data_IF_487085359652
#
_entry.id   IF_487085359652
#
_cell.length_a   1.000
_cell.length_b   1.000
_cell.length_c   1.000
_cell.angle_alpha   90.00
_cell.angle_beta   90.00
_cell.angle_gamma   90.00
#
_symmetry.space_group_name_H-M   'P 1'
#
loop_
_entity.id
_entity.type
_entity.pdbx_description
1 polymer ?
#
# COMPACT_ATOMS: atom_id res chain seq x y z
N UNK A 1 -50.97 55.60 30.03
CA UNK A 1 -50.40 55.72 29.29
C UNK A 1 -49.52 54.06 29.40
N UNK A 2 -50.25 52.97 28.76
CA UNK A 2 -49.17 52.39 28.64
C UNK A 2 -48.14 51.74 27.46
N UNK A 3 -46.89 51.59 27.76
CA UNK A 3 -45.82 51.15 26.81
C UNK A 3 -45.69 49.66 27.00
N UNK A 4 -46.33 49.35 25.57
CA UNK A 4 -46.02 47.93 25.23
C UNK A 4 -44.59 47.40 25.19
N UNK A 5 -43.81 46.55 26.01
CA UNK A 5 -42.84 45.94 25.81
C UNK A 5 -42.55 44.92 24.89
N UNK A 6 -42.47 45.19 23.41
CA UNK A 6 -42.67 43.95 22.00
C UNK A 6 -40.97 43.57 22.72
N UNK A 7 -40.79 41.83 23.22
CA UNK A 7 -39.50 41.38 23.32
C UNK A 7 -39.26 41.01 22.01
N UNK A 8 -38.07 41.25 21.98
CA UNK A 8 -37.38 40.98 20.41
C UNK A 8 -36.94 39.64 20.55
N UNK A 9 -37.20 38.46 20.27
CA UNK A 9 -37.07 37.33 20.06
C UNK A 9 -36.11 37.56 19.22
N UNK A 10 -34.59 37.47 19.19
CA UNK A 10 -33.47 36.87 18.58
C UNK A 10 -33.27 35.39 18.47
N UNK A 11 -33.57 34.84 17.29
CA UNK A 11 -33.40 33.93 16.59
C UNK A 11 -31.49 33.63 16.83
N UNK A 12 -31.65 32.46 17.85
CA UNK A 12 -30.12 31.63 17.73
C UNK A 12 -30.03 30.97 16.92
N UNK A 13 -29.24 31.55 15.93
CA UNK A 13 -28.40 30.78 14.68
C UNK A 13 -27.86 29.53 15.44
N UNK A 14 -28.02 28.41 15.96
CA UNK A 14 -26.94 26.94 16.34
C UNK A 14 -25.88 26.73 14.84
N UNK A 15 -24.71 27.08 14.63
CA UNK A 15 -23.95 27.17 13.72
C UNK A 15 -23.49 25.24 14.24
N UNK A 16 -23.98 24.57 13.85
CA UNK A 16 -23.89 23.49 13.55
C UNK A 16 -22.99 23.25 13.00
N UNK A 17 -21.15 22.64 13.87
CA UNK A 17 -20.06 22.18 13.70
C UNK A 17 -20.37 20.89 12.47
N UNK A 18 -20.52 20.48 11.43
CA UNK A 18 -20.75 19.88 10.75
C UNK A 18 -19.13 19.54 11.23
N UNK A 19 -18.85 18.60 11.75
CA UNK A 19 -17.10 18.29 11.65
C UNK A 19 -16.99 17.40 9.93
N UNK A 20 -16.50 17.87 9.07
CA UNK A 20 -16.48 17.01 8.02
C UNK A 20 -15.37 16.18 8.48
N UNK A 21 -15.70 14.63 8.75
CA UNK A 21 -15.03 13.49 8.72
C UNK A 21 -14.36 13.75 7.11
N UNK A 22 -12.88 13.85 7.06
CA UNK A 22 -12.06 13.59 5.68
C UNK A 22 -12.73 12.43 5.09
N UNK A 23 -13.58 12.52 3.75
CA UNK A 23 -14.20 11.03 2.98
C UNK A 23 -13.14 10.65 2.40
N UNK A 24 -11.73 11.49 2.14
CA UNK A 24 -10.56 10.96 1.41
C UNK A 24 -9.52 9.83 2.16
N UNK A 25 -9.71 9.35 3.26
CA UNK A 25 -8.92 8.44 4.05
C UNK A 25 -9.63 7.18 3.30
N UNK A 26 -10.37 6.85 3.27
CA UNK A 26 -11.06 5.74 2.80
C UNK A 26 -11.01 5.30 1.32
N UNK A 27 -10.95 6.35 0.46
CA UNK A 27 -10.36 6.57 -0.89
C UNK A 27 -9.16 5.99 -1.05
N UNK A 28 -8.29 7.02 -0.16
CA UNK A 28 -6.58 6.80 -0.38
C UNK A 28 -6.28 5.34 -0.16
N UNK A 29 -6.90 4.46 1.39
CA UNK A 29 -6.77 3.22 1.80
C UNK A 29 -7.09 1.99 0.57
N UNK A 30 -8.26 2.49 -0.18
CA UNK A 30 -8.67 1.56 -1.28
C UNK A 30 -7.29 1.67 -2.47
N UNK A 31 -7.00 3.26 -2.67
CA UNK A 31 -6.13 3.16 -3.84
C UNK A 31 -5.29 2.29 -3.75
N UNK A 32 -4.83 2.41 -2.23
CA UNK A 32 -3.33 1.61 -1.73
C UNK A 32 -3.35 0.18 -2.02
N UNK A 33 -4.72 -0.23 -1.54
CA UNK A 33 -4.96 -1.59 -1.56
C UNK A 33 -5.01 -2.12 -2.87
N UNK A 34 -5.59 -1.75 -3.85
CA UNK A 34 -5.58 -1.72 -5.39
C UNK A 34 -3.57 -2.12 -5.67
N UNK A 35 -3.23 -1.16 -5.90
CA UNK A 35 -1.88 -1.03 -5.71
C UNK A 35 -1.13 -1.91 -5.12
N UNK A 36 -1.32 -2.58 -3.95
CA UNK A 36 -0.86 -3.65 -3.08
C UNK A 36 -0.98 -4.98 -4.09
N UNK A 37 -2.40 -5.21 -4.44
CA UNK A 37 -3.04 -6.30 -5.11
C UNK A 37 -2.63 -6.58 -6.33
N UNK A 38 -2.10 -5.08 -7.07
CA UNK A 38 -1.19 -5.19 -8.53
C UNK A 38 -0.36 -5.65 -8.46
N UNK A 39 0.53 -5.28 -7.34
CA UNK A 39 2.07 -5.73 -7.10
C UNK A 39 2.35 -6.74 -6.71
N UNK A 40 1.55 -7.40 -6.11
CA UNK A 40 1.13 -9.12 -5.83
C UNK A 40 1.07 -9.85 -7.20
N UNK A 41 0.16 -9.21 -7.75
CA UNK A 41 -0.44 -9.67 -9.27
C UNK A 41 1.15 -10.13 -10.73
N UNK A 42 1.69 -8.84 -10.23
CA UNK A 42 2.73 -8.59 -11.03
C UNK A 42 4.08 -9.31 -10.73
N UNK A 43 4.45 -9.29 -9.08
CA UNK A 43 5.29 -10.09 -8.73
C UNK A 43 5.12 -11.45 -9.02
N UNK A 44 3.92 -12.29 -8.98
CA UNK A 44 3.20 -13.87 -9.33
C UNK A 44 3.58 -14.12 -10.69
N UNK A 45 3.42 -12.92 -11.38
CA UNK A 45 3.88 -13.61 -12.93
C UNK A 45 5.00 -12.78 -13.56
N UNK A 46 5.92 -13.09 -12.48
CA UNK A 46 7.36 -11.90 -12.98
C UNK A 46 7.40 -11.00 -14.03
N UNK A 47 6.02 -10.13 -13.72
CA UNK A 47 5.98 -8.78 -14.85
C UNK A 47 6.95 -7.88 -14.02
N UNK A 48 7.87 -7.62 -14.52
CA UNK A 48 8.72 -6.34 -14.46
C UNK A 48 8.03 -5.03 -14.86
N UNK A 49 7.08 -5.14 -15.89
CA UNK A 49 6.83 -3.77 -16.31
C UNK A 49 5.80 -3.73 -15.08
N UNK A 50 4.49 -4.25 -15.31
CA UNK A 50 4.08 -4.35 -14.14
C UNK A 50 4.30 -3.34 -12.87
N UNK A 51 5.43 -4.35 -12.56
CA UNK A 51 6.30 -3.76 -10.95
C UNK A 51 6.59 -2.26 -11.19
N UNK A 52 7.49 -2.21 -12.32
CA UNK A 52 8.06 -1.05 -12.63
C UNK A 52 6.92 0.32 -12.34
N UNK A 53 5.60 0.11 -13.33
CA UNK A 53 4.64 0.99 -12.51
C UNK A 53 3.99 1.38 -11.38
N UNK A 54 4.69 0.25 -10.41
CA UNK A 54 4.05 0.22 -9.08
C UNK A 54 5.21 1.09 -8.38
N UNK A 55 6.47 1.14 -8.43
CA UNK A 55 7.73 1.54 -7.85
C UNK A 55 8.03 2.94 -7.84
N UNK A 56 8.21 3.71 -7.04
CA UNK A 56 8.67 4.84 -6.92
C UNK A 56 10.53 4.93 -7.66
N UNK A 57 10.60 5.74 -7.64
CA UNK A 57 12.23 5.99 -8.42
C UNK A 57 13.06 5.76 -7.76
N UNK A 58 13.33 6.39 -6.52
CA UNK A 58 13.60 6.50 -4.93
C UNK A 58 13.51 5.05 -4.54
N UNK A 59 12.98 3.57 -4.81
CA UNK A 59 12.18 2.94 -3.88
C UNK A 59 13.92 1.77 -3.08
N UNK A 60 13.72 1.21 -2.17
CA UNK A 60 14.10 0.57 -1.79
C UNK A 60 13.40 -0.42 -1.22
N UNK A 61 14.28 -1.60 -1.62
CA UNK A 61 13.69 -3.27 -1.42
C UNK A 61 14.21 -4.19 -0.78
N UNK A 62 14.19 -4.16 0.82
CA UNK A 62 14.88 -4.80 1.60
C UNK A 62 14.00 -6.63 1.01
N UNK A 63 15.29 -7.56 1.23
CA UNK A 63 15.01 -8.49 1.36
C UNK A 63 14.82 -9.67 2.37
N UNK A 64 14.50 -10.84 2.77
CA UNK A 64 14.70 -11.25 4.39
C UNK A 64 16.23 -11.91 4.69
N UNK A 65 16.75 -11.61 3.78
CA UNK A 65 18.68 -12.28 3.47
C UNK A 65 19.40 -10.52 3.66
N UNK A 66 18.78 -9.77 3.88
CA UNK A 66 19.54 -8.00 3.63
C UNK A 66 19.84 -8.02 2.58
N UNK A 67 19.54 -8.41 1.70
CA UNK A 67 19.47 -7.95 0.46
C UNK A 67 19.39 -6.61 0.29
N UNK A 68 19.77 -5.45 -0.35
CA UNK A 68 18.83 -4.34 -1.05
C UNK A 68 18.74 -3.89 -2.18
N UNK A 69 17.63 -4.05 -2.55
CA UNK A 69 17.37 -4.04 -4.23
C UNK A 69 16.93 -2.64 -4.56
N UNK A 70 17.58 -1.47 -5.15
CA UNK A 70 16.80 -0.46 -5.99
C UNK A 70 15.82 -0.62 -7.04
N UNK A 71 15.10 0.17 -7.46
CA UNK A 71 13.83 -0.32 -8.74
C UNK A 71 14.64 -0.85 -9.55
N UNK A 72 15.44 -0.41 -10.24
CA UNK A 72 16.17 -0.98 -11.21
C UNK A 72 17.18 -2.43 -11.01
N UNK A 73 17.37 -2.66 -10.12
CA UNK A 73 18.01 -3.95 -9.34
C UNK A 73 16.92 -5.18 -9.67
N UNK A 74 15.75 -4.57 -9.03
CA UNK A 74 14.39 -5.25 -8.49
C UNK A 74 13.97 -5.86 -10.07
N UNK A 75 13.70 -5.14 -11.04
CA UNK A 75 13.34 -5.05 -12.35
C UNK A 75 13.98 -6.10 -12.89
N UNK A 76 15.82 -5.96 -12.99
CA UNK A 76 16.37 -6.61 -14.12
C UNK A 76 16.45 -8.20 -13.16
N UNK A 77 16.46 -8.25 -11.85
CA UNK A 77 16.45 -10.08 -11.14
C UNK A 77 14.62 -10.34 -11.36
N UNK A 78 13.73 -9.09 -11.52
CA UNK A 78 12.53 -10.09 -11.84
C UNK A 78 12.36 -10.49 -13.36
N UNK A 79 12.84 -10.07 -14.22
CA UNK A 79 13.08 -10.23 -15.66
C UNK A 79 14.28 -11.69 -15.65
N UNK A 80 14.99 -11.78 -14.48
CA UNK A 80 15.83 -12.85 -15.11
C UNK A 80 15.86 -13.98 -14.40
N UNK A 81 14.75 -13.98 -13.82
CA UNK A 81 14.05 -15.21 -12.70
C UNK A 81 14.29 -16.08 -13.23
N UNK A 82 14.76 -17.31 -12.58
CA UNK A 82 15.00 -18.71 -12.34
C UNK A 82 14.12 -19.47 -12.43
N UNK A 83 12.84 -18.72 -11.83
CA UNK A 83 11.94 -19.46 -11.00
C UNK A 83 10.63 -18.75 -11.39
N UNK A 84 9.53 -19.60 -10.98
CA UNK A 84 7.99 -19.27 -11.07
C UNK A 84 7.48 -19.59 -9.88
N UNK A 85 6.37 -19.04 -9.79
CA UNK A 85 5.08 -18.71 -7.88
C UNK A 85 4.56 -19.93 -8.86
N UNK A 86 4.65 -21.02 -8.32
CA UNK A 86 3.32 -21.69 -8.43
C UNK A 86 2.16 -21.19 -7.23
N UNK A 87 2.41 -20.89 -6.21
CA UNK A 87 1.15 -19.75 -5.43
C UNK A 87 2.00 -18.24 -4.91
N UNK A 88 0.94 -17.53 -4.85
CA UNK A 88 1.76 -16.12 -3.91
C UNK A 88 0.60 -15.50 -3.61
N UNK A 89 0.41 -15.26 -2.03
CA UNK A 89 -0.77 -14.82 -1.64
C UNK A 89 -0.12 -13.71 -0.28
N UNK A 90 -0.83 -12.73 -0.25
CA UNK A 90 -0.42 -12.04 0.54
C UNK A 90 -1.90 -11.51 1.77
N UNK A 91 -1.59 -12.51 2.85
CA UNK A 91 -2.38 -13.01 3.62
C UNK A 91 -2.72 -11.75 5.03
N UNK A 92 -3.81 -11.32 5.29
CA UNK A 92 -4.30 -10.50 6.38
C UNK A 92 -3.52 -9.46 6.35
N UNK A 93 -3.88 -8.66 5.16
CA UNK A 93 -3.11 -6.80 5.29
C UNK A 93 -3.82 -5.90 5.52
N UNK A 94 -3.03 -5.34 6.46
CA UNK A 94 -3.98 -4.01 6.96
C UNK A 94 -2.80 -2.98 6.16
N UNK A 95 -3.83 -1.55 6.20
CA UNK A 95 -3.20 -0.48 5.33
C UNK A 95 -3.53 0.39 6.56
N UNK A 96 -2.96 1.60 6.31
CA UNK A 96 -2.54 2.69 7.29
C UNK A 96 -2.12 3.93 6.93
N UNK A 97 -3.56 4.73 6.22
CA UNK A 97 -3.00 6.11 5.30
C UNK A 97 -2.89 7.16 6.75
N UNK A 98 -1.60 7.71 6.44
CA UNK A 98 -0.98 8.41 7.13
C UNK A 98 -0.53 9.84 6.33
N UNK A 99 -1.04 10.94 6.36
CA UNK A 99 -1.05 12.09 5.01
C UNK A 99 -0.90 11.29 3.58
N UNK A 100 0.72 11.97 3.17
CA UNK A 100 0.97 11.21 1.69
C UNK A 100 2.12 10.06 1.94
N UNK A 101 1.71 9.23 3.41
CA UNK A 101 2.51 8.01 2.95
C UNK A 101 0.89 6.75 3.56
N UNK A 102 1.54 6.05 3.57
CA UNK A 102 0.91 4.88 3.74
C UNK A 102 1.69 3.75 4.19
N UNK A 103 1.35 2.93 5.42
CA UNK A 103 2.08 1.59 5.98
C UNK A 103 1.06 0.67 5.95
N UNK A 104 1.63 -0.65 5.31
CA UNK A 104 1.25 -1.60 4.56
C UNK A 104 1.79 -2.81 5.50
N UNK A 105 1.08 -4.05 6.25
CA UNK A 105 1.69 -5.03 6.47
C UNK A 105 0.65 -6.25 6.29
N UNK A 106 1.99 -7.09 6.04
CA UNK A 106 0.61 -8.71 5.75
C UNK A 106 1.57 -9.41 5.78
N UNK A 107 1.05 -10.97 5.83
CA UNK A 107 1.81 -12.13 5.88
C UNK A 107 1.95 -12.41 4.91
N UNK A 108 3.03 -12.86 3.68
CA UNK A 108 3.19 -13.32 2.26
C UNK A 108 3.85 -14.74 2.64
N UNK A 109 3.31 -15.45 1.63
CA UNK A 109 2.93 -16.78 1.60
C UNK A 109 2.92 -17.21 -0.09
N UNK A 110 3.80 -17.99 -0.30
CA UNK A 110 4.25 -18.70 -1.41
C UNK A 110 5.27 -19.76 -1.55
N UNK A 111 5.13 -20.07 -2.86
CA UNK A 111 6.04 -21.74 -2.98
C UNK A 111 7.05 -20.95 -4.68
N UNK A 112 7.56 -21.16 -4.80
CA UNK A 112 9.14 -21.28 -5.89
C UNK A 112 9.04 -22.12 -6.55
N UNK A 113 9.07 -22.64 -7.74
CA UNK A 113 9.35 -23.30 -8.43
C UNK A 113 10.85 -23.11 -9.71
N UNK A 114 12.06 -23.54 -8.99
CA UNK A 114 13.14 -23.30 -10.40
C UNK A 114 13.10 -24.26 -11.12
N UNK A 115 14.18 -23.66 -12.20
CA UNK A 115 14.12 -24.06 -13.78
C UNK A 115 14.43 -25.64 -13.30
N UNK A 116 14.89 -26.19 -12.22
CA UNK A 116 15.85 -27.34 -11.73
C UNK A 116 14.66 -28.25 -10.92
N UNK A 117 13.38 -28.03 -11.21
CA UNK A 117 12.43 -28.53 -10.85
C UNK A 117 12.18 -28.76 -9.30
N UNK A 118 13.21 -27.69 -8.25
CA UNK A 118 13.34 -27.36 -6.87
C UNK A 118 12.57 -26.54 -6.52
N UNK A 119 11.59 -26.72 -5.23
CA UNK A 119 10.49 -25.83 -4.78
C UNK A 119 11.02 -25.78 -3.58
N UNK A 120 11.07 -24.05 -3.22
CA UNK A 120 11.08 -23.31 -2.14
C UNK A 120 10.21 -22.78 -1.84
N UNK A 121 9.54 -23.01 -0.41
CA UNK A 121 8.34 -22.53 0.02
C UNK A 121 8.61 -21.23 0.75
N UNK A 122 7.87 -20.07 0.86
CA UNK A 122 8.51 -18.66 1.47
C UNK A 122 6.78 -18.47 2.07
N UNK A 123 7.40 -17.60 3.74
CA UNK A 123 6.60 -17.44 4.80
C UNK A 123 7.25 -16.67 5.26
N UNK A 124 7.22 -14.78 5.29
CA UNK A 124 7.63 -13.84 5.32
C UNK A 124 6.99 -12.79 6.17
N UNK A 125 6.88 -12.18 7.34
CA UNK A 125 6.42 -10.97 7.37
C UNK A 125 6.46 -9.82 6.42
N UNK A 126 5.77 -9.03 5.88
CA UNK A 126 6.55 -7.48 4.84
C UNK A 126 5.93 -6.47 6.00
N UNK A 127 6.69 -5.38 5.42
CA UNK A 127 6.34 -4.09 5.50
C UNK A 127 6.85 -3.53 4.90
N UNK A 128 5.65 -2.87 3.76
CA UNK A 128 5.49 -1.56 2.65
C UNK A 128 5.33 -0.66 3.34
N UNK A 129 5.91 0.51 2.72
CA UNK A 129 5.46 2.38 2.51
C UNK A 129 5.39 2.41 1.41
N UNK A 130 4.36 2.94 1.06
CA UNK A 130 3.69 3.41 0.08
C UNK A 130 3.84 5.41 -0.01
N UNK A 131 3.73 5.60 -1.01
CA UNK A 131 4.19 7.18 -0.63
C UNK A 131 3.03 7.49 -2.14
N UNK A 132 2.19 8.85 -1.83
CA UNK A 132 1.76 9.34 -2.85
C UNK A 132 2.24 10.43 -3.42
N UNK A 133 2.02 10.31 -5.25
CA UNK A 133 3.01 11.22 -5.93
C UNK A 133 2.01 11.78 -6.78
N UNK A 134 1.27 12.81 -6.47
CA UNK A 134 0.60 13.37 -7.49
C UNK A 134 -0.68 12.67 -7.24
N UNK A 135 -1.31 12.25 -7.89
CA UNK A 135 -2.49 11.13 -7.83
C UNK A 135 -2.41 9.79 -7.01
N UNK A 136 -1.40 9.28 -7.55
CA UNK A 136 -0.48 7.65 -7.64
C UNK A 136 0.26 7.30 -6.35
N UNK A 137 -0.64 6.51 -6.27
CA UNK A 137 0.26 5.78 -4.72
C UNK A 137 1.91 4.86 -5.23
N UNK A 138 2.68 4.94 -4.91
CA UNK A 138 3.93 4.33 -5.81
C UNK A 138 4.63 3.86 -4.16
N UNK A 139 5.00 2.18 -4.79
CA UNK A 139 6.03 1.87 -3.17
C UNK A 139 7.29 2.68 -3.18
N UNK A 140 7.79 2.61 -2.18
CA UNK A 140 8.73 3.68 -1.82
C UNK A 140 9.79 2.71 -0.86
N UNK A 141 9.03 1.73 -0.26
CA UNK A 141 10.06 1.03 0.57
C UNK A 141 9.62 -0.45 0.81
N UNK A 142 10.17 -1.54 1.21
CA UNK A 142 9.54 -2.71 1.36
C UNK A 142 11.41 -3.60 2.07
N UNK A 143 10.32 -4.04 3.44
CA UNK A 143 11.35 -5.10 4.35
C UNK A 143 10.72 -5.93 4.33
N UNK A 144 11.30 -7.07 4.56
CA UNK A 144 10.79 -8.65 4.44
C UNK A 144 11.90 -9.42 5.92
N UNK A 145 10.80 -10.03 6.68
CA UNK A 145 11.37 -10.83 7.54
C UNK A 145 10.80 -12.04 7.98
N UNK A 146 12.11 -13.46 8.12
CA UNK A 146 11.32 -14.86 7.63
C UNK A 146 10.72 -15.12 9.28
N UNK A 147 9.10 -15.78 8.90
CA UNK A 147 8.70 -16.44 10.35
C UNK A 147 9.03 -17.59 10.08
#
# INVERSE_FOLDING_TARGET
MNIDRRQLALPALAIGLLSVVPAFAGADEDAVAKNVEAFRVAQAASNAEGLASLCADDMSYSHSNAKVDTKASLLDGTAKANYKWTSLEYKDPTIRVVGPTAIVRFTFVGEQEFTDGKKTPQNLHILMNWQKQGSDWKLLSRAATKL
#
